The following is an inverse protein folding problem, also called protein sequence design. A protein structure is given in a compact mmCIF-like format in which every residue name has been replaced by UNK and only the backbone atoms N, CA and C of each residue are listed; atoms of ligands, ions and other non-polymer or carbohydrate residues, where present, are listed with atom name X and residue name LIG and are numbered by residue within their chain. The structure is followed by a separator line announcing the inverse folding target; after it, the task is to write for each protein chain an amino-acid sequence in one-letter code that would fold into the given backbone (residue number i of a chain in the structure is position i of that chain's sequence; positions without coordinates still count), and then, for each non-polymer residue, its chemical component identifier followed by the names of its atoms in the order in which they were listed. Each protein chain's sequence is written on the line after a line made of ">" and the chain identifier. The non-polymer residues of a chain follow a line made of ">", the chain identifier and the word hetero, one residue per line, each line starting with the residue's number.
data_IF_369898733266
#
_entry.id   IF_369898733266
#
_cell.length_a   1.000
_cell.length_b   1.000
_cell.length_c   1.000
_cell.angle_alpha   90.00
_cell.angle_beta   90.00
_cell.angle_gamma   90.00
#
_symmetry.space_group_name_H-M   'P 1'
#
loop_
_entity.id
_entity.type
_entity.pdbx_description
1 polymer ?
#
# COMPACT_ATOMS: atom_id res chain seq x y z
N UNK A 1 23.22 -3.04 -11.74
CA UNK A 1 23.60 -3.79 -9.82
C UNK A 1 22.19 -3.66 -9.30
N UNK A 2 22.17 -4.21 -8.19
CA UNK A 2 20.50 -3.82 -7.14
C UNK A 2 20.68 -4.14 -6.11
N UNK A 3 21.36 -3.45 -4.99
CA UNK A 3 21.55 -2.96 -4.01
C UNK A 3 20.13 -3.03 -2.62
N UNK A 4 20.19 -3.59 -1.97
CA UNK A 4 19.24 -4.05 -0.85
C UNK A 4 19.03 -3.64 0.53
N UNK A 5 18.51 -2.91 1.09
CA UNK A 5 18.43 -3.18 2.71
C UNK A 5 17.16 -3.07 3.30
N UNK A 6 17.25 -4.25 4.67
CA UNK A 6 16.27 -4.59 5.02
C UNK A 6 16.41 -4.46 6.35
N UNK A 7 15.94 -3.73 7.60
CA UNK A 7 16.28 -3.42 8.83
C UNK A 7 14.74 -3.64 9.79
N UNK A 8 14.69 -4.08 10.45
CA UNK A 8 14.00 -4.83 11.36
C UNK A 8 14.08 -4.39 12.85
N UNK A 9 13.24 -3.25 13.63
CA UNK A 9 13.49 -3.56 15.14
C UNK A 9 11.92 -4.38 15.54
N UNK A 10 12.25 -4.56 16.80
CA UNK A 10 10.84 -5.24 17.97
C UNK A 10 11.34 -4.76 19.23
N UNK A 11 10.19 -3.63 19.78
CA UNK A 11 10.35 -3.25 21.01
C UNK A 11 9.39 -4.38 22.05
N UNK A 12 9.18 -5.70 22.88
CA UNK A 12 8.64 -6.18 23.38
C UNK A 12 8.36 -5.48 24.71
N UNK A 13 6.44 -5.08 24.49
CA UNK A 13 6.65 -3.93 25.76
C UNK A 13 5.34 -4.86 26.51
N UNK A 14 5.23 -6.12 27.02
CA UNK A 14 4.22 -6.36 27.58
C UNK A 14 2.93 -5.62 28.05
N UNK A 15 1.32 -6.16 27.48
CA UNK A 15 1.19 -7.17 26.51
C UNK A 15 1.04 -6.93 24.88
N UNK A 16 1.99 -6.03 24.71
CA UNK A 16 2.03 -5.49 23.01
C UNK A 16 3.75 -6.02 22.45
N UNK A 17 4.29 -6.10 21.67
CA UNK A 17 4.97 -5.44 20.81
C UNK A 17 5.40 -4.48 20.00
N UNK A 18 5.63 -3.26 19.40
CA UNK A 18 5.75 -2.11 18.93
C UNK A 18 6.98 -3.40 17.98
N UNK A 19 6.50 -2.91 16.21
CA UNK A 19 7.84 -3.54 15.18
C UNK A 19 7.78 -2.66 14.26
N UNK A 20 9.15 -1.87 14.19
CA UNK A 20 9.10 -1.24 13.06
C UNK A 20 10.14 -2.05 11.69
N UNK A 21 9.93 -1.70 10.99
CA UNK A 21 10.86 -1.92 9.38
C UNK A 21 11.05 -0.59 8.18
N UNK A 22 12.17 -0.74 8.19
CA UNK A 22 12.43 0.00 6.97
C UNK A 22 13.44 -0.79 5.77
N UNK A 23 12.42 -0.67 4.47
CA UNK A 23 12.99 -1.32 3.33
C UNK A 23 13.33 -0.69 2.09
N UNK A 24 14.72 -1.22 1.70
CA UNK A 24 14.94 -0.27 0.43
C UNK A 24 15.52 -1.03 -0.67
N UNK A 25 14.93 -1.02 -1.73
CA UNK A 25 15.60 -2.09 -2.79
C UNK A 25 15.99 -1.12 -4.38
N UNK A 26 16.72 -0.66 -4.94
CA UNK A 26 17.28 0.22 -6.25
C UNK A 26 17.63 -1.08 -7.06
N UNK A 27 17.28 -0.83 -8.25
CA UNK A 27 17.98 -1.24 -9.31
C UNK A 27 18.30 -0.06 -10.62
N UNK A 28 20.01 -0.20 -10.53
CA UNK A 28 20.69 0.62 -11.05
C UNK A 28 21.70 0.28 -12.37
N UNK A 29 21.63 0.79 -13.32
CA UNK A 29 22.11 0.87 -14.65
C UNK A 29 21.40 0.36 -15.49
N UNK A 30 20.45 0.16 -17.23
CA UNK A 30 20.16 -0.38 -17.73
C UNK A 30 19.01 -1.02 -17.73
N UNK A 31 17.84 -0.13 -17.01
CA UNK A 31 16.90 -1.12 -16.34
C UNK A 31 15.80 -1.27 -17.72
N UNK A 32 15.69 -0.65 -18.45
CA UNK A 32 15.01 -0.09 -19.64
C UNK A 32 13.71 -1.28 -20.01
N UNK A 33 14.25 -2.54 -20.26
CA UNK A 33 13.67 -4.03 -20.73
C UNK A 33 14.09 -4.61 -19.06
N UNK A 34 13.55 -4.35 -18.02
CA UNK A 34 12.97 -5.24 -16.78
C UNK A 34 11.55 -4.66 -16.39
N UNK A 35 11.21 -5.83 -15.93
CA UNK A 35 9.37 -5.75 -15.16
C UNK A 35 9.95 -4.62 -14.13
N UNK A 36 9.35 -3.53 -14.15
CA UNK A 36 9.11 -2.27 -13.25
C UNK A 36 8.49 -3.64 -11.77
N UNK A 37 9.33 -2.84 -10.53
CA UNK A 37 8.96 -3.82 -9.16
C UNK A 37 7.91 -2.90 -8.57
N UNK A 38 6.95 -3.25 -7.99
CA UNK A 38 5.54 -3.07 -7.91
C UNK A 38 5.51 -2.87 -6.01
N UNK A 39 4.94 -1.76 -5.71
CA UNK A 39 5.10 -1.02 -4.32
C UNK A 39 4.40 -2.01 -3.87
N UNK A 40 2.54 -2.00 -4.21
CA UNK A 40 1.40 -2.79 -3.63
C UNK A 40 1.47 -4.02 -3.14
N UNK A 41 2.84 -4.42 -3.16
CA UNK A 41 2.39 -6.05 -2.72
C UNK A 41 2.04 -5.65 -1.00
N UNK A 42 1.25 -6.49 -0.54
CA UNK A 42 0.76 -6.54 0.90
C UNK A 42 1.73 -7.03 2.32
N UNK A 43 3.31 -7.53 2.08
CA UNK A 43 3.99 -7.61 2.55
C UNK A 43 5.37 -6.20 2.50
N UNK A 44 5.01 -4.84 1.33
CA UNK A 44 5.47 -3.94 1.37
C UNK A 44 4.49 -3.12 2.23
N UNK A 45 3.47 -2.56 1.34
CA UNK A 45 2.38 -1.68 1.83
C UNK A 45 1.11 -2.54 1.45
N UNK A 46 0.17 -2.14 2.58
CA UNK A 46 -1.43 -3.05 2.72
C UNK A 46 -2.46 -1.79 2.03
N UNK A 47 -3.38 -2.15 1.23
CA UNK A 47 -4.23 -1.35 1.03
C UNK A 47 -3.91 -0.54 -1.07
N UNK A 48 -3.26 -0.91 -1.58
CA UNK A 48 -2.60 -0.72 -2.69
C UNK A 48 -2.33 -1.92 -3.42
N UNK A 49 -2.98 -2.72 -3.41
CA UNK A 49 -2.99 -4.05 -4.32
C UNK A 49 -3.56 -3.64 -5.73
N UNK A 50 -3.00 -4.28 -6.47
CA UNK A 50 -3.30 -4.15 -8.46
C UNK A 50 -5.16 -4.36 -8.30
N UNK A 51 -5.55 -5.35 -7.75
CA UNK A 51 -6.71 -5.97 -7.94
C UNK A 51 -8.30 -4.85 -7.02
N UNK A 52 -7.43 -4.18 -6.34
CA UNK A 52 -7.71 -2.80 -5.41
C UNK A 52 -8.29 -1.76 -6.59
N UNK A 53 -7.55 -1.45 -7.70
CA UNK A 53 -7.66 -0.35 -8.22
C UNK A 53 -7.98 -1.01 -9.53
N UNK A 54 -8.13 -2.05 -10.36
CA UNK A 54 -9.10 -2.50 -10.99
C UNK A 54 -10.49 -2.60 -10.68
N UNK A 55 -11.15 -3.19 -9.18
CA UNK A 55 -12.08 -3.27 -8.79
C UNK A 55 -12.69 -1.89 -8.69
N UNK A 56 -11.70 -1.06 -8.55
CA UNK A 56 -12.12 1.05 -9.00
C UNK A 56 -12.45 1.71 -9.78
N UNK A 57 -12.69 0.86 -11.18
CA UNK A 57 -11.81 1.45 -12.41
C UNK A 57 -11.22 2.59 -12.52
N UNK A 58 -10.14 2.72 -11.40
CA UNK A 58 -8.93 4.07 -11.60
C UNK A 58 -7.89 4.26 -12.09
N UNK A 59 -8.79 4.92 -13.82
CA UNK A 59 -7.43 5.08 -14.43
C UNK A 59 -6.71 6.63 -14.52
N UNK A 60 -7.95 7.57 -13.81
CA UNK A 60 -7.40 8.88 -13.64
C UNK A 60 -6.99 9.82 -12.49
N UNK A 61 -7.29 8.67 -11.69
CA UNK A 61 -6.54 8.98 -10.00
C UNK A 61 -5.41 9.56 -9.59
N UNK A 62 -5.23 10.43 -8.74
CA UNK A 62 -4.13 11.11 -8.54
C UNK A 62 -2.78 10.04 -8.10
N UNK A 63 -3.29 8.82 -7.68
CA UNK A 63 -2.65 7.14 -7.58
C UNK A 63 -3.09 6.52 -7.83
N UNK A 64 -2.26 5.54 -9.10
CA UNK A 64 -2.62 4.43 -9.95
C UNK A 64 -1.56 3.71 -9.82
N UNK A 65 -2.00 2.27 -10.55
CA UNK A 65 -0.90 1.13 -10.66
C UNK A 65 0.45 2.09 -11.04
N UNK A 66 0.74 2.43 -12.07
CA UNK A 66 1.73 3.16 -12.41
C UNK A 66 2.48 4.08 -11.38
N UNK A 67 1.59 4.85 -10.47
CA UNK A 67 2.76 5.61 -9.25
C UNK A 67 3.31 4.50 -8.68
N UNK A 68 2.84 3.18 -8.84
CA UNK A 68 3.11 2.32 -7.42
C UNK A 68 4.37 1.46 -8.24
N UNK A 69 4.65 1.71 -9.44
CA UNK A 69 5.94 1.06 -10.37
C UNK A 69 7.02 1.85 -10.37
N UNK A 70 8.24 1.18 -10.19
CA UNK A 70 9.79 1.87 -10.11
C UNK A 70 10.58 0.86 -10.56
N UNK A 71 11.89 1.14 -10.76
CA UNK A 71 13.51 0.53 -10.47
C UNK A 71 13.54 0.65 -9.21
N UNK A 72 13.15 1.97 -8.09
CA UNK A 72 13.80 1.73 -6.79
C UNK A 72 12.18 1.78 -5.98
N UNK A 73 12.15 1.23 -4.95
CA UNK A 73 11.81 1.31 -4.08
C UNK A 73 11.88 1.43 -2.26
N UNK A 74 11.07 2.91 -1.68
CA UNK A 74 11.66 3.01 0.04
C UNK A 74 10.22 2.21 0.38
N UNK A 75 10.51 1.87 1.35
CA UNK A 75 9.44 1.58 2.46
C UNK A 75 9.46 1.67 3.93
N UNK A 76 8.58 2.52 4.83
CA UNK A 76 8.70 2.00 6.22
C UNK A 76 7.30 1.51 6.75
N UNK A 77 7.22 0.76 7.69
CA UNK A 77 6.56 0.47 7.91
C UNK A 77 6.53 0.17 9.89
N UNK A 78 5.22 0.61 10.40
CA UNK A 78 5.05 0.33 11.90
C UNK A 78 3.93 -0.33 12.53
N UNK A 79 4.02 -1.48 13.15
CA UNK A 79 3.17 -2.26 13.70
C UNK A 79 2.86 -1.91 15.37
N UNK A 80 1.68 -1.76 15.78
CA UNK A 80 1.68 -2.42 16.96
C UNK A 80 0.75 -4.12 17.36
N UNK A 81 1.20 -4.93 17.82
CA UNK A 81 0.88 -5.81 17.97
C UNK A 81 0.82 -6.75 18.64
N UNK A 82 -0.72 -7.13 19.24
CA UNK A 82 -1.34 -7.80 20.28
C UNK A 82 -1.31 -9.51 19.81
N UNK A 83 -0.58 -10.12 21.05
CA UNK A 83 -0.57 -11.74 20.54
C UNK A 83 -2.40 -12.22 21.55
N UNK A 84 -3.17 -12.13 20.68
CA UNK A 84 -4.12 -12.43 20.77
C UNK A 84 -4.78 -13.38 21.43
N UNK A 85 -5.32 -14.48 20.56
CA UNK A 85 -5.10 -16.13 20.79
C UNK A 85 -4.03 -16.65 20.98
N UNK A 86 -3.80 -17.55 21.62
CA UNK A 86 -2.44 -18.80 22.31
C UNK A 86 -2.29 -19.12 23.65
N UNK A 87 -1.19 -19.51 23.57
CA UNK A 87 -1.26 -20.12 25.11
C UNK A 87 -1.11 -19.06 25.82
N UNK A 88 -1.65 -19.47 27.25
CA UNK A 88 -2.03 -18.20 28.47
C UNK A 88 -1.26 -17.42 28.68
N UNK A 89 0.15 -17.90 28.54
CA UNK A 89 1.26 -16.70 29.55
C UNK A 89 1.93 -16.08 27.96
N UNK A 90 1.18 -15.98 27.14
CA UNK A 90 1.84 -15.35 26.12
C UNK A 90 0.66 -14.43 25.45
N UNK A 91 -0.34 -14.68 25.37
CA UNK A 91 -1.62 -14.22 24.51
C UNK A 91 -2.77 -13.88 25.65
N UNK A 92 -3.64 -12.47 25.03
CA UNK A 92 -4.89 -12.43 25.64
C UNK A 92 -5.90 -12.87 26.32
N UNK A 93 -5.98 -14.30 25.17
CA UNK A 93 -7.19 -15.11 25.39
C UNK A 93 -6.43 -16.46 24.88
N UNK A 94 -6.95 -17.36 26.08
CA UNK A 94 -5.96 -18.74 26.09
C UNK A 94 -6.91 -19.44 24.77
N UNK A 95 -5.92 -19.98 23.79
CA UNK A 95 -6.44 -21.35 22.89
C UNK A 95 -5.18 -21.90 22.44
N UNK A 96 -6.07 -23.38 22.53
CA UNK A 96 -5.13 -24.04 22.25
C UNK A 96 -4.69 -24.90 20.77
N UNK A 97 -5.62 -24.00 19.71
CA UNK A 97 -5.85 -24.45 18.59
C UNK A 97 -5.52 -23.41 17.38
N UNK A 98 -6.08 -22.24 17.74
CA UNK A 98 -5.77 -20.93 17.15
C UNK A 98 -5.28 -19.89 17.97
N UNK A 99 -4.00 -19.64 17.02
CA UNK A 99 -2.98 -18.49 16.99
C UNK A 99 -3.14 -17.59 16.65
N UNK A 100 -3.17 -16.42 16.97
CA UNK A 100 -3.68 -14.80 16.55
C UNK A 100 -2.62 -13.92 16.77
N UNK A 101 -2.37 -12.87 16.12
CA UNK A 101 -1.80 -11.59 16.56
C UNK A 101 -3.02 -10.76 15.82
N UNK A 102 -3.38 -9.57 16.76
CA UNK A 102 -3.98 -8.73 16.04
C UNK A 102 -3.04 -7.47 16.10
N UNK A 103 -3.32 -6.72 15.14
CA UNK A 103 -2.00 -5.77 14.76
C UNK A 103 -2.63 -4.11 14.24
N UNK A 104 -2.55 -3.12 15.12
CA UNK A 104 -2.56 -1.75 14.50
C UNK A 104 -0.97 -1.51 13.16
N UNK A 105 -1.49 -0.94 12.69
CA UNK A 105 -0.32 -0.78 11.45
C UNK A 105 -0.71 0.43 10.97
N UNK A 106 0.67 0.86 10.53
CA UNK A 106 0.72 2.05 9.27
C UNK A 106 2.16 2.25 8.66
N UNK A 107 1.86 2.08 7.06
CA UNK A 107 2.53 1.95 5.93
C UNK A 107 2.90 2.93 5.65
N UNK A 108 3.91 3.52 4.92
CA UNK A 108 4.54 4.14 4.20
C UNK A 108 5.65 3.37 2.94
N UNK A 109 5.27 4.18 1.65
CA UNK A 109 5.88 3.26 0.61
C UNK A 109 6.24 4.82 -0.37
N UNK A 110 7.39 4.27 -1.11
CA UNK A 110 7.61 5.23 -2.33
C UNK A 110 7.96 4.03 -3.37
N UNK A 111 7.29 4.49 -4.84
CA UNK A 111 8.19 3.47 -6.03
C UNK A 111 8.42 4.81 -7.01
N UNK A 112 9.61 4.63 -7.29
CA UNK A 112 10.20 5.64 -8.67
C UNK A 112 11.15 5.24 -9.59
N UNK A 113 11.11 5.84 -10.80
CA UNK A 113 12.35 5.39 -11.57
C UNK A 113 13.73 6.38 -11.56
N UNK A 114 14.52 6.01 -11.99
CA UNK A 114 15.36 6.99 -12.34
C UNK A 114 15.37 8.18 -13.39
N UNK A 115 15.53 9.62 -12.97
CA UNK A 115 15.10 10.88 -13.50
C UNK A 115 13.49 10.77 -12.87
N UNK A 116 12.54 10.18 -12.53
CA UNK A 116 11.71 10.99 -11.54
C UNK A 116 12.09 12.00 -10.48
N UNK A 117 11.13 13.13 -10.56
CA UNK A 117 11.16 13.97 -9.60
C UNK A 117 10.23 13.50 -8.70
N UNK A 118 11.11 13.72 -7.10
CA UNK A 118 10.01 13.19 -5.99
C UNK A 118 10.00 14.48 -5.75
N UNK A 119 8.61 14.19 -4.78
CA UNK A 119 7.69 15.45 -3.33
C UNK A 119 7.25 14.61 -2.78
N UNK A 120 7.40 15.38 -1.59
CA UNK A 120 7.11 14.86 -0.50
C UNK A 120 5.84 15.74 0.49
N UNK A 121 4.62 15.16 -1.15
CA UNK A 121 3.18 16.24 -0.70
C UNK A 121 2.21 15.15 -1.25
N UNK A 122 0.85 14.97 -0.65
CA UNK A 122 -0.06 14.17 -1.03
C UNK A 122 -0.42 13.24 -2.50
N UNK A 123 -0.19 14.65 -3.72
CA UNK A 123 -0.87 13.89 -4.96
C UNK A 123 0.44 15.04 -5.75
N UNK A 124 0.76 14.18 -7.00
CA UNK A 124 1.54 15.06 -7.73
C UNK A 124 0.44 16.22 -8.11
N UNK A 125 1.83 17.68 -8.36
CA UNK A 125 1.05 18.37 -9.62
C UNK A 125 -0.06 17.91 -10.16
N UNK A 126 -1.15 19.23 -10.43
CA UNK A 126 -1.65 19.09 -11.20
C UNK A 126 -1.17 19.97 -12.69
N UNK A 127 -1.19 19.47 -13.71
CA UNK A 127 -0.57 20.16 -14.96
C UNK A 127 -1.69 21.21 -16.00
N UNK A 128 -2.73 20.25 -15.99
CA UNK A 128 -3.75 20.36 -16.85
C UNK A 128 -4.73 19.80 -16.33
N UNK A 129 -6.17 20.34 -16.78
CA UNK A 129 -7.50 19.85 -16.71
C UNK A 129 -8.18 18.87 -17.94
N UNK A 130 -8.37 18.06 -18.30
CA UNK A 130 -9.53 17.37 -19.64
C UNK A 130 -10.82 17.39 -19.13
N UNK A 131 -11.42 17.67 -20.26
CA UNK A 131 -13.30 17.47 -20.45
C UNK A 131 -13.33 16.44 -20.20
N UNK A 132 -14.47 15.81 -19.53
CA UNK A 132 -15.03 14.45 -19.28
C UNK A 132 -16.06 14.35 -20.74
N UNK A 133 -15.85 13.35 -21.47
CA UNK A 133 -16.83 13.36 -22.31
C UNK A 133 -17.05 11.78 -22.07
N UNK A 134 -18.81 11.34 -22.67
CA UNK A 134 -19.55 10.69 -22.73
C UNK A 134 -18.84 9.70 -24.06
N UNK A 135 -20.15 8.34 -23.95
CA UNK A 135 -19.47 7.58 -25.10
C UNK A 135 -19.99 8.11 -26.18
N UNK A 136 -20.83 8.85 -26.63
CA UNK A 136 -21.32 9.58 -27.99
C UNK A 136 -20.50 10.70 -28.06
N UNK A 137 -19.48 11.21 -27.40
CA UNK A 137 -18.07 12.21 -27.52
C UNK A 137 -18.67 13.45 -27.51
N UNK A 138 -19.73 13.69 -26.12
CA UNK A 138 -20.88 14.44 -25.61
C UNK A 138 -19.85 15.48 -24.84
N UNK A 139 -19.47 16.45 -24.18
CA UNK A 139 -18.90 16.85 -22.68
C UNK A 139 -20.41 16.53 -21.91
N UNK A 140 -19.44 15.09 -20.30
CA UNK A 140 -20.44 15.50 -18.99
C UNK A 140 -20.73 16.72 -18.89
N UNK A 141 -22.12 17.24 -18.35
CA UNK A 141 -21.92 18.85 -17.49
C UNK A 141 -22.25 18.19 -16.39
N UNK A 142 -22.30 19.01 -15.30
CA UNK A 142 -22.27 19.06 -13.81
C UNK A 142 -23.99 19.85 -14.34
N UNK A 143 -24.34 19.73 -12.84
CA UNK A 143 -25.77 20.25 -12.18
C UNK A 143 -26.38 21.46 -12.59
N UNK A 144 -25.10 22.36 -13.26
CA UNK A 144 -24.71 23.96 -13.48
C UNK A 144 -24.84 24.38 -14.91
N UNK A 145 -24.80 23.12 -15.48
CA UNK A 145 -24.34 22.92 -17.34
C UNK A 145 -22.78 23.39 -17.84
N UNK A 146 -22.23 23.18 -16.66
CA UNK A 146 -20.45 23.14 -16.65
C UNK A 146 -20.06 22.27 -17.04
N UNK A 147 -18.99 22.23 -18.08
CA UNK A 147 -18.71 20.48 -18.24
C UNK A 147 -17.41 20.21 -17.35
N UNK A 148 -17.67 18.78 -17.18
CA UNK A 148 -17.23 18.33 -16.06
C UNK A 148 -15.53 18.29 -16.40
N UNK A 149 -14.46 18.39 -15.70
CA UNK A 149 -13.34 18.32 -15.55
C UNK A 149 -12.69 17.25 -14.83
N UNK A 150 -11.53 16.85 -15.40
CA UNK A 150 -10.64 16.05 -14.48
C UNK A 150 -9.07 16.32 -14.59
N UNK A 151 -8.38 16.50 -13.19
CA UNK A 151 -7.36 16.60 -13.58
C UNK A 151 -6.63 15.84 -14.19
N UNK A 152 -5.28 16.80 -14.69
CA UNK A 152 -4.10 15.37 -15.20
C UNK A 152 -2.79 16.13 -14.59
N UNK A 153 -2.10 14.82 -13.74
CA UNK A 153 -1.27 14.72 -13.33
C UNK A 153 0.42 14.71 -13.46
N UNK A 154 1.31 15.53 -12.90
CA UNK A 154 2.45 15.33 -13.82
C UNK A 154 3.18 13.65 -13.69
N UNK A 155 3.26 13.35 -14.63
CA UNK A 155 3.18 11.88 -14.92
C UNK A 155 5.19 11.81 -14.55
N UNK A 156 5.98 12.87 -14.56
CA UNK A 156 7.56 12.86 -13.90
C UNK A 156 7.46 12.19 -12.56
N UNK A 157 6.35 13.23 -11.66
CA UNK A 157 6.23 12.93 -10.28
C UNK A 157 5.89 11.90 -9.63
N UNK A 158 6.88 11.69 -8.39
CA UNK A 158 6.48 10.26 -7.49
C UNK A 158 6.22 10.87 -6.25
N UNK A 159 5.29 10.51 -5.63
CA UNK A 159 4.92 10.72 -4.37
C UNK A 159 4.75 9.60 -3.54
N UNK A 160 5.23 10.02 -2.16
CA UNK A 160 5.21 9.20 -1.18
C UNK A 160 3.45 8.68 -0.74
N UNK A 161 3.25 7.20 -0.67
CA UNK A 161 1.96 6.62 -0.25
C UNK A 161 1.93 6.45 1.05
N UNK A 162 0.47 6.27 1.24
CA UNK A 162 0.46 6.03 3.46
C UNK A 162 -0.24 5.05 3.20
N UNK A 163 -0.72 4.50 4.49
CA UNK A 163 -1.91 3.33 4.29
C UNK A 163 -1.94 3.50 6.02
N UNK A 164 -3.04 3.18 6.38
CA UNK A 164 -3.21 3.05 8.48
C UNK A 164 -4.13 1.46 8.56
N UNK A 165 -4.18 0.86 9.19
CA UNK A 165 -5.41 -0.20 9.36
C UNK A 165 -5.24 -1.38 9.86
N UNK A 166 -6.12 -2.20 10.07
CA UNK A 166 -5.31 -3.13 11.57
C UNK A 166 -6.07 -4.60 10.70
N UNK A 167 -4.84 -5.87 11.13
CA UNK A 167 -4.96 -6.87 10.72
C UNK A 167 -4.95 -7.93 11.61
N UNK A 168 -5.23 -9.30 11.29
CA UNK A 168 -5.38 -10.31 12.23
C UNK A 168 -3.90 -11.05 11.93
N UNK A 169 -3.05 -11.48 12.13
CA UNK A 169 -2.62 -12.60 11.50
C UNK A 169 -2.65 -13.75 12.28
N UNK A 170 -2.93 -14.94 11.49
CA UNK A 170 -3.35 -16.53 11.91
C UNK A 170 -2.81 -17.24 11.62
N UNK A 171 -1.43 -18.01 12.72
CA UNK A 171 -1.32 -19.05 12.23
C UNK A 171 -1.98 -20.33 12.08
N UNK A 172 -1.54 -20.63 11.18
CA UNK A 172 -2.39 -22.06 10.27
C UNK A 172 -1.63 -23.32 10.85
N UNK A 173 -1.25 -23.43 12.00
CA UNK A 173 -0.76 -25.00 11.98
C UNK A 173 0.95 -24.94 12.22
N UNK A 174 1.61 -23.86 12.26
CA UNK A 174 2.63 -23.68 11.89
C UNK A 174 2.91 -23.68 10.19
N UNK A 175 2.13 -23.88 9.34
CA UNK A 175 2.51 -23.84 7.78
C UNK A 175 2.30 -23.21 7.35
N UNK A 176 1.13 -22.06 7.71
CA UNK A 176 0.75 -21.24 6.71
C UNK A 176 0.58 -19.84 8.33
N UNK A 177 0.75 -18.74 7.20
CA UNK A 177 0.37 -17.22 8.08
C UNK A 177 -0.51 -16.80 7.22
N UNK A 178 -1.73 -16.42 7.39
CA UNK A 178 -3.05 -16.00 6.93
C UNK A 178 -3.17 -14.25 7.55
N UNK A 179 -3.32 -13.60 7.15
CA UNK A 179 -3.16 -12.48 7.60
C UNK A 179 -4.40 -10.99 6.48
N UNK A 180 -5.85 -11.67 6.99
CA UNK A 180 -6.93 -10.50 6.61
C UNK A 180 -6.52 -9.34 6.90
N UNK A 181 -6.54 -8.04 6.29
CA UNK A 181 -6.28 -6.69 6.90
C UNK A 181 -7.51 -5.78 6.28
N UNK A 182 -8.02 -4.68 7.05
CA UNK A 182 -8.95 -3.64 6.81
C UNK A 182 -7.76 -2.11 6.25
N UNK A 183 -7.21 -1.73 5.16
CA UNK A 183 -6.52 -0.90 5.39
C UNK A 183 -7.25 0.53 4.76
N UNK A 184 -6.71 1.86 4.93
CA UNK A 184 -6.91 3.50 4.75
C UNK A 184 -6.19 3.65 3.93
N UNK A 185 -5.86 3.88 2.90
CA UNK A 185 -5.13 4.81 2.41
C UNK A 185 -5.15 6.51 1.88
N UNK A 186 -4.27 6.64 2.53
CA UNK A 186 -4.67 7.93 2.26
C UNK A 186 -4.14 8.76 1.61
N UNK A 187 -3.38 8.19 0.28
CA UNK A 187 -3.88 8.72 -1.38
C UNK A 187 -4.49 8.05 -2.65
N UNK A 188 -5.38 7.78 -1.98
CA UNK A 188 -6.38 7.07 -2.91
C UNK A 188 -7.55 8.05 -2.49
N UNK A 189 -7.86 8.40 -3.78
CA UNK A 189 -9.51 9.45 -3.77
C UNK A 189 -10.70 8.64 -4.75
N UNK A 190 -10.35 7.23 -4.67
CA UNK A 190 -10.77 6.23 -5.43
C UNK A 190 -11.80 5.60 -4.81
N UNK A 191 -11.38 5.35 -3.62
CA UNK A 191 -11.79 4.23 -2.67
C UNK A 191 -12.64 5.58 -1.28
N UNK A 192 -13.69 5.48 -0.72
CA UNK A 192 -14.24 5.93 -0.08
C UNK A 192 -14.36 5.35 1.40
N UNK A 193 -13.69 3.97 1.55
CA UNK A 193 -13.75 2.72 2.83
C UNK A 193 -12.53 2.14 2.76
N UNK A 194 -12.57 1.81 3.95
CA UNK A 194 -11.26 0.77 4.36
C UNK A 194 -11.24 -0.19 3.31
N UNK A 195 -9.91 -0.25 2.25
CA UNK A 195 -9.77 -1.62 1.70
C UNK A 195 -9.24 -2.95 2.37
N UNK A 196 -10.48 -4.48 2.21
CA UNK A 196 -9.64 -5.21 2.56
C UNK A 196 -9.00 -5.69 1.76
N UNK A 197 -8.01 -6.80 2.21
CA UNK A 197 -6.72 -7.92 1.97
C UNK A 197 -6.62 -8.97 2.72
N UNK A 198 -6.31 -9.58 1.76
CA UNK A 198 -5.63 -11.29 2.03
C UNK A 198 -4.03 -11.08 1.81
N UNK A 199 -2.86 -11.04 3.06
CA UNK A 199 -1.61 -11.29 2.76
C UNK A 199 -1.88 -13.28 2.99
N UNK A 200 -0.47 -13.91 2.60
CA UNK A 200 -0.27 -15.04 2.70
C UNK A 200 1.16 -15.25 2.53
N UNK A 201 1.47 -15.92 3.74
CA UNK A 201 2.99 -16.22 3.60
C UNK A 201 3.41 -17.31 4.25
N UNK A 202 4.26 -18.44 3.64
CA UNK A 202 4.51 -19.71 4.35
C UNK A 202 5.28 -19.95 4.68
N UNK A 203 4.66 -20.70 6.31
CA UNK A 203 5.46 -21.11 7.65
C UNK A 203 6.71 -22.07 7.01
N UNK A 204 7.76 -21.58 7.95
CA UNK A 204 9.06 -22.07 8.11
C UNK A 204 9.48 -22.41 9.35
#
# INVERSE_FOLDING_TARGET
>A
FAPTIDFRKYWRIAPVTLAARVYGLGRFGDTGNLYPMFLGYPFLIRGYEAQSFYNNNTESGAINIQSLQGNRLAVANFEVRLPFTGPEKLAQIKSGFLFTDLNLFFDAGLAWNGGNEVKFQKEPDIIDYNTVYDADGQPVNDGNGNAVQTPVYNSNQRVPVYSAGVSLRVNLFGALILEPYFAIPFNRTDVKKPVFGLAFTPGW
#
